data_IF_303760917870
#
_entry.id   IF_303760917870
#
_cell.length_a   1.000
_cell.length_b   1.000
_cell.length_c   1.000
_cell.angle_alpha   90.00
_cell.angle_beta   90.00
_cell.angle_gamma   90.00
#
_symmetry.space_group_name_H-M   'P 1'
#
loop_
_entity.id
_entity.type
_entity.pdbx_description
1 polymer ?
#
# COMPACT_ATOMS: atom_id res chain seq x y z
N UNK A 1 -12.20 -16.12 1.87
CA UNK A 1 -12.17 -14.61 2.42
C UNK A 1 -10.38 -14.06 2.56
N UNK A 2 -9.99 -14.77 2.61
CA UNK A 2 -8.50 -14.12 2.12
C UNK A 2 -8.28 -13.67 0.66
N UNK A 3 -9.28 -14.20 0.03
CA UNK A 3 -8.57 -14.20 -1.59
C UNK A 3 -8.94 -12.83 -1.79
N UNK A 4 -10.08 -12.02 -1.62
CA UNK A 4 -10.70 -10.94 -1.73
C UNK A 4 -10.00 -9.94 -1.04
N UNK A 5 -8.88 -9.78 0.13
CA UNK A 5 -8.41 -9.00 0.68
C UNK A 5 -6.89 -8.81 -0.25
N UNK A 6 -6.55 -9.89 -1.04
CA UNK A 6 -5.20 -10.33 -1.53
C UNK A 6 -5.76 -9.67 -3.42
N UNK A 7 -6.82 -9.89 -3.73
CA UNK A 7 -7.38 -8.96 -4.87
C UNK A 7 -7.54 -7.29 -4.43
N UNK A 8 -7.81 -7.15 -3.42
CA UNK A 8 -7.53 -5.32 -3.55
C UNK A 8 -6.34 -5.02 -3.62
N UNK A 9 -5.60 -5.74 -3.03
CA UNK A 9 -3.63 -4.98 -3.61
C UNK A 9 -3.63 -5.28 -4.42
N UNK A 10 -3.30 -6.89 -5.39
CA UNK A 10 -2.92 -7.23 -6.54
C UNK A 10 -3.68 -6.19 -7.79
N UNK A 11 -4.54 -5.43 -7.74
CA UNK A 11 -5.47 -4.93 -8.70
C UNK A 11 -4.43 -3.79 -8.75
N UNK A 12 -4.22 -2.80 -7.87
CA UNK A 12 -3.82 -1.34 -7.43
C UNK A 12 -2.39 -2.00 -7.98
N UNK A 13 -1.28 -3.03 -7.65
CA UNK A 13 0.09 -3.11 -7.84
C UNK A 13 -0.24 -3.46 -9.22
N UNK A 14 -1.24 -4.63 -9.68
CA UNK A 14 -0.67 -4.44 -11.77
C UNK A 14 -0.89 -3.23 -12.25
N UNK A 15 -2.06 -2.54 -11.71
CA UNK A 15 -1.88 -1.38 -12.01
C UNK A 15 -0.83 -0.13 -12.44
N UNK A 16 -0.07 0.36 -11.46
CA UNK A 16 0.93 0.54 -11.24
C UNK A 16 2.29 -0.02 -11.43
N UNK A 17 2.33 -0.91 -11.29
CA UNK A 17 3.23 -1.64 -12.02
C UNK A 17 3.57 -1.82 -13.68
N UNK A 18 2.14 -1.65 -14.31
CA UNK A 18 2.36 -1.19 -15.45
C UNK A 18 2.29 0.00 -16.40
N UNK A 19 2.73 1.19 -14.84
CA UNK A 19 3.16 1.98 -15.54
C UNK A 19 4.79 2.06 -15.69
N UNK A 20 4.85 1.26 -15.05
CA UNK A 20 6.69 1.31 -14.81
C UNK A 20 7.47 0.00 -15.68
N UNK A 21 6.81 -1.29 -16.00
CA UNK A 21 7.31 -1.85 -16.63
C UNK A 21 5.94 -2.63 -17.55
N UNK A 22 6.52 -3.04 -18.70
CA UNK A 22 5.66 -3.88 -19.93
C UNK A 22 5.02 -5.16 -19.36
N UNK A 23 3.69 -5.23 -19.81
CA UNK A 23 2.93 -6.22 -19.08
C UNK A 23 3.39 -7.37 -19.81
N UNK A 24 3.71 -7.76 -20.99
CA UNK A 24 4.24 -9.24 -21.45
C UNK A 24 5.81 -8.61 -21.60
N UNK A 25 6.49 -8.21 -20.04
CA UNK A 25 7.93 -8.29 -19.87
C UNK A 25 7.85 -9.37 -18.99
N UNK A 26 9.16 -10.68 -19.57
CA UNK A 26 9.51 -11.45 -18.09
C UNK A 26 9.62 -11.42 -16.49
N UNK A 27 9.84 -9.74 -16.38
CA UNK A 27 10.27 -8.97 -15.04
C UNK A 27 8.72 -8.49 -14.62
N UNK A 28 7.57 -8.49 -15.45
CA UNK A 28 6.80 -7.76 -14.54
C UNK A 28 6.10 -8.34 -13.31
N UNK A 29 6.04 -9.52 -13.33
CA UNK A 29 5.45 -10.36 -11.69
C UNK A 29 6.42 -9.70 -10.61
N UNK A 30 7.90 -9.87 -10.39
CA UNK A 30 9.04 -9.27 -9.87
C UNK A 30 8.22 -7.93 -9.79
N UNK A 31 8.42 -7.22 -10.59
CA UNK A 31 7.69 -5.38 -10.20
C UNK A 31 6.63 -5.95 -9.40
N UNK A 32 5.55 -5.82 -10.08
CA UNK A 32 4.27 -6.63 -9.86
C UNK A 32 4.52 -6.36 -8.15
N UNK A 33 5.78 -7.28 -7.85
CA UNK A 33 5.41 -7.83 -6.23
C UNK A 33 6.29 -6.93 -5.39
N UNK A 34 7.28 -6.21 -6.04
CA UNK A 34 7.77 -5.45 -5.27
C UNK A 34 6.87 -4.55 -5.32
N UNK A 35 6.69 -3.49 -6.21
CA UNK A 35 5.12 -2.69 -5.80
C UNK A 35 4.13 -2.94 -5.02
N UNK A 36 3.37 -4.22 -5.00
CA UNK A 36 2.81 -4.90 -3.80
C UNK A 36 3.23 -4.71 -2.76
N UNK A 37 4.78 -5.00 -2.42
CA UNK A 37 5.45 -4.95 -0.97
C UNK A 37 5.39 -3.22 -0.91
N UNK A 38 5.70 -1.98 -1.46
CA UNK A 38 5.75 -0.82 -1.26
C UNK A 38 4.29 -0.26 -1.41
N UNK A 39 2.90 -0.88 -1.61
CA UNK A 39 1.90 -0.17 -1.37
C UNK A 39 1.62 -0.61 0.24
N UNK A 40 1.80 -2.17 0.56
CA UNK A 40 1.35 -2.35 2.05
C UNK A 40 2.27 -1.27 3.08
N UNK A 41 3.62 -1.09 2.44
CA UNK A 41 4.51 0.01 3.30
C UNK A 41 3.78 0.82 3.35
N UNK A 42 3.39 1.39 2.22
CA UNK A 42 2.45 2.65 2.35
C UNK A 42 1.15 2.76 3.21
N UNK A 43 0.61 1.69 3.16
CA UNK A 43 -0.69 1.76 4.00
C UNK A 43 -0.23 1.46 5.25
N UNK A 44 0.61 1.01 5.77
CA UNK A 44 1.55 0.90 7.12
C UNK A 44 1.75 1.97 7.58
N UNK A 45 2.87 2.98 6.90
CA UNK A 45 3.33 3.94 7.19
C UNK A 45 1.90 5.10 7.38
N UNK A 46 1.10 5.42 6.47
CA UNK A 46 0.01 6.18 7.05
C UNK A 46 -0.70 5.64 7.97
N UNK A 47 -0.81 4.47 7.92
CA UNK A 47 -1.67 4.19 9.73
C UNK A 47 -0.59 4.10 11.00
N UNK A 48 0.08 4.11 10.84
CA UNK A 48 1.32 4.47 12.25
C UNK A 48 1.43 6.43 12.44
N UNK A 49 1.28 7.00 10.94
CA UNK A 49 0.91 8.59 10.91
C UNK A 49 -0.36 8.68 11.60
N UNK A 50 -1.54 8.05 11.24
CA UNK A 50 -2.77 8.66 11.68
C UNK A 50 -2.67 8.32 13.08
N UNK A 51 -2.23 6.84 13.37
CA UNK A 51 -2.47 7.04 14.49
C UNK A 51 -1.52 7.61 15.74
N UNK A 52 -0.12 8.78 14.98
CA UNK A 52 0.23 9.77 15.46
C UNK A 52 -0.17 10.81 16.01
N UNK A 53 -0.71 11.31 14.36
CA UNK A 53 -1.88 12.41 14.60
C UNK A 53 -2.91 12.44 15.59
N UNK A 54 -3.55 11.61 15.76
CA UNK A 54 -4.38 11.17 16.94
C UNK A 54 -3.89 11.23 18.88
N UNK A 55 -2.68 10.78 18.62
CA UNK A 55 -1.97 10.90 19.82
C UNK A 55 -2.13 12.42 20.14
N UNK A 56 -1.61 13.39 19.08
CA UNK A 56 -1.76 14.48 19.27
C UNK A 56 -2.94 15.40 19.24
N UNK A 57 -3.85 15.20 18.97
CA UNK A 57 -5.22 15.40 19.08
C UNK A 57 -5.83 15.51 20.54
N UNK A 58 -5.26 14.19 21.18
CA UNK A 58 -5.93 14.21 22.42
C UNK A 58 -5.10 15.07 23.87
N UNK A 59 -4.13 15.34 23.06
CA UNK A 59 -3.29 16.42 24.72
C UNK A 59 -3.90 17.80 24.45
N UNK A 60 -4.89 18.12 23.45
CA UNK A 60 -4.60 19.57 22.74
C UNK A 60 -5.97 19.87 23.29
N UNK A 61 -7.31 19.17 23.60
CA UNK A 61 -8.63 19.40 24.23
C UNK A 61 -9.19 18.70 25.96
N UNK A 62 -7.82 18.86 26.31
CA UNK A 62 -8.10 18.22 27.63
C UNK A 62 -7.78 19.25 28.87
N UNK A 63 -8.28 20.37 28.27
CA UNK A 63 -7.76 21.61 29.70
C UNK A 63 -9.26 22.44 29.80
#
# INVERSE_FOLDING_TARGET
MIGWLVRLIFIPSGIIAGWFVAKDAPNFSAVQLVVGLLLIFFIVLVMIIAARLDDMQGKSTGD
#
